data_IF_055363240922
#
_entry.id   IF_055363240922
#
_cell.length_a   1.000
_cell.length_b   1.000
_cell.length_c   1.000
_cell.angle_alpha   90.00
_cell.angle_beta   90.00
_cell.angle_gamma   90.00
#
_symmetry.space_group_name_H-M   'P 1'
#
loop_
_entity.id
_entity.type
_entity.pdbx_description
1 polymer ?
#
# COMPACT_ATOMS: atom_id res chain seq x y z
N UNK A 1 12.47 -17.72 -0.73
CA UNK A 1 11.73 -17.85 0.63
C UNK A 1 12.20 -18.50 2.05
N UNK A 2 12.86 -19.96 1.52
CA UNK A 2 13.40 -20.67 2.79
C UNK A 2 13.73 -19.83 4.03
N UNK A 3 14.72 -18.80 3.96
CA UNK A 3 15.70 -18.00 4.76
C UNK A 3 14.94 -16.98 5.79
N UNK A 4 13.92 -16.43 4.44
CA UNK A 4 13.03 -15.63 5.21
C UNK A 4 11.70 -16.19 6.66
N UNK A 5 11.07 -17.19 5.45
CA UNK A 5 10.18 -17.83 6.11
C UNK A 5 10.77 -18.73 7.47
N UNK A 6 12.20 -19.29 7.55
CA UNK A 6 12.76 -19.52 9.01
C UNK A 6 12.95 -18.69 9.54
N UNK A 7 13.50 -17.33 9.02
CA UNK A 7 13.52 -16.12 10.07
C UNK A 7 12.54 -15.44 10.90
N UNK A 8 11.51 -15.25 10.06
CA UNK A 8 10.01 -14.78 10.36
C UNK A 8 9.40 -15.86 10.90
N UNK A 9 9.28 -17.07 10.58
CA UNK A 9 8.25 -17.62 11.50
C UNK A 9 6.85 -17.91 10.64
N UNK A 10 6.57 -17.09 9.34
CA UNK A 10 5.76 -17.07 8.64
C UNK A 10 6.17 -18.17 7.12
N UNK A 11 4.95 -18.62 7.29
CA UNK A 11 5.12 -19.71 5.81
C UNK A 11 4.76 -18.80 4.88
N UNK A 12 4.94 -18.65 3.59
CA UNK A 12 4.38 -17.95 2.30
C UNK A 12 5.19 -17.99 1.01
N UNK A 13 4.74 -17.73 0.13
CA UNK A 13 5.14 -18.05 -1.37
C UNK A 13 5.55 -16.69 -2.16
N UNK A 14 6.21 -16.66 -3.15
CA UNK A 14 5.95 -15.56 -3.71
C UNK A 14 5.15 -14.81 -4.39
N UNK A 15 3.62 -15.78 -4.61
CA UNK A 15 2.40 -15.55 -5.06
C UNK A 15 1.70 -14.87 -3.94
N UNK A 16 2.30 -15.06 -2.32
CA UNK A 16 1.10 -14.19 -1.65
C UNK A 16 1.71 -13.02 -1.33
N UNK A 17 3.01 -13.04 -1.58
CA UNK A 17 3.63 -11.34 -1.55
C UNK A 17 2.96 -10.92 -2.77
N UNK A 18 2.37 -11.15 -3.56
CA UNK A 18 1.77 -10.10 -4.59
C UNK A 18 0.56 -9.98 -4.37
N UNK A 19 -0.01 -11.08 -4.13
CA UNK A 19 -1.24 -10.92 -3.56
C UNK A 19 -1.13 -9.76 -2.07
N UNK A 20 -0.61 -9.77 -1.28
CA UNK A 20 -0.75 -8.86 -0.58
C UNK A 20 -0.77 -7.69 -0.83
N UNK A 21 0.45 -7.27 -2.07
CA UNK A 21 0.43 -6.00 -2.83
C UNK A 21 -0.43 -5.41 -3.35
N UNK A 22 -1.47 -6.56 -4.19
CA UNK A 22 -2.66 -6.17 -4.50
C UNK A 22 -3.61 -5.70 -3.53
N UNK A 23 -4.06 -6.61 -2.67
CA UNK A 23 -4.88 -6.27 -1.10
C UNK A 23 -4.55 -4.85 -0.82
N UNK A 24 -3.41 -4.40 -0.48
CA UNK A 24 -3.16 -3.35 0.47
C UNK A 24 -3.26 -1.95 -0.83
N UNK A 25 -2.82 -2.29 -2.25
CA UNK A 25 -3.04 -1.21 -3.58
C UNK A 25 -4.43 -0.95 -3.47
N UNK A 26 -5.44 -2.32 -3.41
CA UNK A 26 -6.49 -1.91 -3.54
C UNK A 26 -7.10 -0.82 -2.55
N UNK A 27 -6.81 -1.64 -0.94
CA UNK A 27 -7.19 -0.78 0.35
C UNK A 27 -6.88 0.75 0.59
N UNK A 28 -5.98 0.67 -0.30
CA UNK A 28 -5.01 2.82 -0.72
C UNK A 28 -6.03 3.19 -1.54
N UNK A 29 -6.68 2.60 -2.36
CA UNK A 29 -7.79 3.03 -3.36
C UNK A 29 -7.22 3.36 -4.74
N UNK A 30 -5.93 2.84 -4.99
CA UNK A 30 -5.23 2.70 -6.00
C UNK A 30 -6.08 2.08 -7.31
N UNK A 31 -6.05 3.59 -8.57
CA UNK A 31 -7.39 2.55 -9.78
C UNK A 31 -6.33 1.66 -10.02
N UNK A 32 -7.62 0.65 -10.68
CA UNK A 32 -7.08 -0.74 -11.13
C UNK A 32 -6.16 -0.98 -11.91
N UNK A 33 -6.25 0.23 -13.04
CA UNK A 33 -4.96 0.32 -14.26
C UNK A 33 -3.54 0.78 -13.67
N UNK A 34 -3.73 1.49 -12.94
CA UNK A 34 -2.27 1.72 -12.20
C UNK A 34 -1.70 0.74 -11.44
N UNK A 35 -2.70 -0.19 -10.75
CA UNK A 35 -2.12 -1.18 -10.47
C UNK A 35 -1.96 -2.48 -11.27
N UNK A 36 -2.47 -2.71 -12.23
CA UNK A 36 -1.93 -3.52 -13.25
C UNK A 36 -0.86 -3.32 -13.82
N UNK A 37 -0.44 -1.81 -13.97
CA UNK A 37 0.90 -1.36 -14.57
C UNK A 37 1.86 -1.79 -13.00
N UNK A 38 2.03 -1.27 -12.03
CA UNK A 38 2.56 -1.80 -10.97
C UNK A 38 3.04 -3.35 -11.18
N UNK A 39 2.07 -4.00 -11.70
CA UNK A 39 2.10 -5.51 -11.45
C UNK A 39 2.98 -5.57 -13.00
N UNK A 40 3.39 -4.92 -13.78
CA UNK A 40 3.72 -5.38 -15.15
C UNK A 40 2.16 -6.58 -15.94
N UNK A 41 1.00 -6.25 -15.70
CA UNK A 41 -0.05 -6.83 -16.42
C UNK A 41 0.12 -6.48 -18.10
N UNK A 42 -0.17 -7.20 -18.58
CA UNK A 42 -0.43 -7.18 -20.30
C UNK A 42 -1.97 -6.54 -20.21
N UNK A 43 -2.42 -5.47 -21.09
CA UNK A 43 -3.49 -5.30 -20.93
C UNK A 43 -3.94 -4.95 -22.71
N UNK A 44 -3.38 -6.14 -23.29
CA UNK A 44 -3.35 -5.76 -24.92
C UNK A 44 -5.08 -5.68 -25.60
N UNK A 45 -5.96 -6.12 -24.53
CA UNK A 45 -7.38 -6.38 -25.20
C UNK A 45 -8.27 -5.60 -24.53
N UNK A 46 -7.77 -4.61 -23.89
CA UNK A 46 -8.43 -3.72 -22.99
C UNK A 46 -8.61 -2.19 -23.96
N UNK A 47 -9.81 -2.22 -24.75
CA UNK A 47 -10.09 -1.01 -25.19
C UNK A 47 -10.22 0.32 -24.62
N UNK A 48 -10.46 0.35 -22.86
CA UNK A 48 -10.24 1.36 -22.46
C UNK A 48 -8.93 2.19 -21.45
N UNK A 49 -8.14 0.98 -21.91
CA UNK A 49 -6.65 1.03 -21.39
C UNK A 49 -5.72 2.02 -22.62
N UNK A 50 -6.23 2.40 -23.66
CA UNK A 50 -6.30 3.42 -24.81
C UNK A 50 -5.82 4.87 -24.57
N UNK A 51 -7.01 5.10 -23.23
CA UNK A 51 -7.17 6.12 -23.14
C UNK A 51 -7.25 6.77 -21.55
N UNK A 52 -5.99 6.02 -21.41
CA UNK A 52 -5.31 5.71 -19.81
C UNK A 52 -3.83 6.46 -19.97
N UNK A 53 -3.43 7.50 -19.72
CA UNK A 53 -2.06 8.21 -20.09
C UNK A 53 -1.21 7.07 -19.15
N UNK A 54 -0.46 6.54 -19.88
CA UNK A 54 0.63 5.57 -19.27
C UNK A 54 2.27 5.83 -18.69
N UNK A 55 1.96 7.72 -18.31
CA UNK A 55 3.02 7.94 -18.16
C UNK A 55 3.81 7.68 -16.48
N UNK A 56 4.80 6.67 -16.33
CA UNK A 56 5.46 6.22 -15.93
C UNK A 56 5.83 7.46 -14.25
N UNK A 57 5.88 8.73 -14.86
CA UNK A 57 5.93 9.47 -13.67
C UNK A 57 4.68 9.48 -12.55
N UNK A 58 2.88 8.98 -12.97
CA UNK A 58 2.21 8.65 -12.59
C UNK A 58 1.72 7.61 -11.67
N UNK A 59 2.58 6.50 -11.70
CA UNK A 59 3.30 5.84 -11.22
C UNK A 59 3.89 5.68 -9.63
N UNK A 60 4.49 6.82 -9.68
CA UNK A 60 5.43 7.28 -8.56
C UNK A 60 4.52 7.27 -7.05
N UNK A 61 3.33 8.40 -6.81
CA UNK A 61 2.73 8.48 -6.38
C UNK A 61 1.97 7.26 -5.70
N UNK A 62 1.58 6.31 -6.64
CA UNK A 62 0.65 5.06 -6.18
C UNK A 62 1.58 3.86 -5.77
N UNK A 63 3.12 4.16 -5.90
CA UNK A 63 3.70 3.28 -5.58
C UNK A 63 4.40 3.74 -3.99
N UNK A 64 4.44 5.08 -4.42
CA UNK A 64 5.26 5.64 -2.64
C UNK A 64 3.93 5.33 -1.44
N UNK A 65 2.53 5.03 -1.93
CA UNK A 65 1.81 5.22 -0.87
C UNK A 65 1.65 3.70 -0.70
N UNK A 66 1.86 2.97 -1.55
CA UNK A 66 1.90 1.12 -0.91
C UNK A 66 3.37 1.21 -0.09
N UNK A 67 4.54 1.84 -0.70
CA UNK A 67 5.89 2.03 0.52
C UNK A 67 5.24 2.34 1.54
N UNK A 68 4.83 3.81 1.86
CA UNK A 68 4.88 4.31 2.98
C UNK A 68 3.76 3.48 3.75
N UNK A 69 2.62 2.83 3.45
CA UNK A 69 1.93 1.87 4.14
C UNK A 69 2.54 0.51 4.83
N UNK A 70 3.19 0.00 3.89
CA UNK A 70 4.40 -1.15 4.48
C UNK A 70 5.35 -0.47 5.50
N UNK A 71 6.11 1.11 5.45
CA UNK A 71 6.81 1.11 6.47
C UNK A 71 6.23 1.58 7.63
N UNK A 72 4.85 1.82 7.37
CA UNK A 72 4.35 2.52 8.67
C UNK A 72 4.08 1.10 9.21
N UNK A 73 3.44 0.06 9.17
CA UNK A 73 3.14 -1.44 9.62
C UNK A 73 4.01 -1.78 10.05
N UNK A 74 5.41 -1.59 9.61
CA UNK A 74 6.62 -2.22 10.21
C UNK A 74 7.54 -1.16 11.20
N UNK A 75 6.50 0.03 11.74
CA UNK A 75 7.04 0.91 12.83
C UNK A 75 8.25 1.81 12.06
N UNK A 76 8.42 1.70 10.70
CA UNK A 76 9.89 2.39 10.46
C UNK A 76 9.56 4.07 10.07
N UNK A 77 8.18 4.37 9.76
CA UNK A 77 7.70 5.88 9.95
C UNK A 77 6.63 5.64 10.88
N UNK A 78 6.60 6.44 11.67
CA UNK A 78 5.78 6.97 12.97
C UNK A 78 4.35 6.80 11.83
N UNK A 79 3.70 6.46 12.45
CA UNK A 79 2.01 7.11 12.88
C UNK A 79 1.56 8.33 13.34
N UNK A 80 0.71 8.87 13.06
CA UNK A 80 0.13 10.10 13.46
C UNK A 80 0.39 10.60 15.18
N UNK A 81 1.02 11.30 15.93
CA UNK A 81 1.12 11.59 17.63
C UNK A 81 -0.46 11.32 18.04
N UNK A 82 -0.77 10.22 18.79
CA UNK A 82 -2.10 10.95 19.47
C UNK A 82 -2.17 11.75 20.12
N UNK A 83 -2.39 13.05 20.22
CA UNK A 83 -3.16 14.18 21.27
C UNK A 83 -3.57 13.74 22.09
N UNK A 84 -3.65 12.99 23.03
CA UNK A 84 -4.16 13.42 24.09
C UNK A 84 -5.97 14.41 24.57
N UNK A 85 -7.26 14.50 24.20
CA UNK A 85 -7.63 15.38 24.75
C UNK A 85 -7.41 15.44 25.60
N UNK A 86 -7.28 16.63 26.51
CA UNK A 86 -7.15 17.13 28.33
C UNK A 86 -8.99 17.45 28.52
N UNK A 87 -9.58 16.48 29.22
CA UNK A 87 -10.66 16.98 29.55
C UNK A 87 -10.78 18.78 30.14
N UNK A 88 -11.51 19.44 29.96
CA UNK A 88 -11.50 20.81 30.27
C UNK A 88 -12.39 20.69 31.92
N UNK A 89 -11.69 20.78 32.94
CA UNK A 89 -12.20 20.38 34.49
C UNK A 89 -12.83 21.47 34.30
N UNK A 90 -14.32 21.65 34.09
CA UNK A 90 -15.24 22.35 34.38
C UNK A 90 -14.69 23.06 36.11
N UNK A 91 -14.51 24.13 36.52
CA UNK A 91 -13.91 24.33 37.66
C UNK A 91 -15.32 24.58 38.35
N UNK A 92 -16.00 23.88 39.53
CA UNK A 92 -16.99 24.29 40.38
C UNK A 92 -16.36 25.26 41.46
N UNK A 93 -17.10 26.88 40.86
CA UNK A 93 -17.45 27.67 41.88
C UNK A 93 -18.87 27.43 42.51
#
# INVERSE_FOLDING_TARGET
MAHVTKASGVHFTVHDLRHTFITIAESLDISAYALKRLMNHKMSNDVTARYIITDVKRLRKPMQLITDYFLKCMGVIRSADSIGIQALQLGSH
#
